data_IF_450000970500
#
_entry.id   IF_450000970500
#
_cell.length_a   1.000
_cell.length_b   1.000
_cell.length_c   1.000
_cell.angle_alpha   90.00
_cell.angle_beta   90.00
_cell.angle_gamma   90.00
#
_symmetry.space_group_name_H-M   'P 1'
#
loop_
_entity.id
_entity.type
_entity.pdbx_description
1 polymer ?
#
# COMPACT_ATOMS: atom_id res chain seq x y z
N UNK A 1 18.45 -31.07 31.94
CA UNK A 1 17.56 -31.57 31.55
C UNK A 1 15.80 -31.19 32.33
N UNK A 2 16.13 -29.54 31.50
CA UNK A 2 14.98 -28.82 31.68
C UNK A 2 14.74 -27.98 30.38
N UNK A 3 14.75 -28.37 29.28
CA UNK A 3 14.78 -27.47 28.05
C UNK A 3 13.58 -27.95 27.44
N UNK A 4 12.99 -29.61 27.49
CA UNK A 4 11.82 -29.29 26.50
C UNK A 4 10.50 -30.19 26.69
N UNK A 5 10.20 -28.56 27.80
CA UNK A 5 8.86 -28.35 28.54
C UNK A 5 8.20 -26.87 27.81
N UNK A 6 9.19 -26.51 26.70
CA UNK A 6 8.74 -25.02 26.36
C UNK A 6 8.03 -24.91 24.94
N UNK A 7 7.36 -26.52 24.48
CA UNK A 7 7.62 -26.49 23.00
C UNK A 7 5.36 -27.20 22.85
N UNK A 8 5.20 -27.38 24.02
CA UNK A 8 3.56 -27.90 24.22
C UNK A 8 2.87 -26.99 23.98
N UNK A 9 2.73 -25.78 23.83
CA UNK A 9 1.51 -24.78 24.06
C UNK A 9 1.38 -24.54 22.95
N UNK A 10 2.08 -23.92 21.80
CA UNK A 10 2.01 -23.19 20.59
C UNK A 10 1.14 -24.12 19.30
N UNK A 11 0.12 -25.72 20.15
CA UNK A 11 -0.24 -25.87 18.62
C UNK A 11 -1.34 -26.19 19.03
N UNK A 12 -1.85 -25.29 20.06
CA UNK A 12 -3.83 -25.34 20.13
C UNK A 12 -4.34 -23.54 19.21
N UNK A 13 -3.71 -22.99 18.89
CA UNK A 13 -3.54 -21.76 18.39
C UNK A 13 -4.31 -21.91 16.74
N UNK A 14 -3.66 -22.91 15.70
CA UNK A 14 -3.78 -23.15 14.81
C UNK A 14 -4.92 -23.73 14.27
N UNK A 15 -5.62 -24.42 14.82
CA UNK A 15 -6.86 -25.36 14.71
C UNK A 15 -8.16 -24.65 14.18
N UNK A 16 -8.52 -23.67 14.60
CA UNK A 16 -9.92 -23.09 14.09
C UNK A 16 -10.35 -22.32 12.74
N UNK A 17 -9.00 -22.44 12.06
CA UNK A 17 -9.13 -21.36 11.25
C UNK A 17 -9.34 -22.46 10.12
N UNK A 18 -9.63 -23.49 9.87
CA UNK A 18 -9.77 -24.90 8.92
C UNK A 18 -11.44 -24.50 8.77
N UNK A 19 -12.12 -24.63 9.75
CA UNK A 19 -13.84 -24.99 9.68
C UNK A 19 -14.37 -24.16 8.84
N UNK A 20 -14.25 -23.07 8.28
CA UNK A 20 -14.74 -22.11 7.72
C UNK A 20 -15.03 -22.08 6.50
N UNK A 21 -15.32 -23.53 6.20
CA UNK A 21 -15.64 -23.79 4.35
C UNK A 21 -17.40 -23.60 4.49
N UNK A 22 -18.13 -23.40 4.19
CA UNK A 22 -19.48 -23.36 3.08
C UNK A 22 -19.14 -22.48 2.00
N UNK A 23 -19.33 -22.81 0.95
CA UNK A 23 -20.20 -22.42 -0.33
C UNK A 23 -19.90 -21.43 -1.09
N UNK A 24 -18.54 -21.28 -1.64
CA UNK A 24 -18.43 -20.52 -2.86
C UNK A 24 -18.28 -21.34 -3.65
N UNK A 25 -19.16 -21.40 -4.77
CA UNK A 25 -18.48 -22.14 -5.84
C UNK A 25 -17.31 -21.31 -6.87
N UNK A 26 -15.90 -22.28 -7.48
CA UNK A 26 -15.30 -21.48 -7.76
C UNK A 26 -16.04 -20.68 -9.24
N UNK A 27 -16.09 -19.56 -8.92
CA UNK A 27 -16.56 -18.26 -10.22
C UNK A 27 -15.20 -18.10 -10.71
N UNK A 28 -15.25 -18.23 -12.20
CA UNK A 28 -13.83 -18.05 -12.88
C UNK A 28 -13.23 -16.73 -12.42
N UNK A 29 -11.73 -16.90 -11.79
CA UNK A 29 -11.14 -15.62 -11.93
C UNK A 29 -11.56 -14.39 -12.46
N UNK A 30 -12.14 -13.27 -11.42
CA UNK A 30 -12.34 -12.38 -12.72
C UNK A 30 -11.13 -11.67 -12.87
N UNK A 31 -10.73 -11.51 -13.62
CA UNK A 31 -9.92 -10.52 -14.58
C UNK A 31 -9.29 -9.37 -13.24
N UNK A 32 -8.24 -9.47 -12.54
CA UNK A 32 -7.62 -8.43 -11.39
C UNK A 32 -8.36 -6.63 -11.61
N UNK A 33 -8.84 -6.89 -10.22
CA UNK A 33 -9.43 -5.08 -10.48
C UNK A 33 -10.62 -4.76 -10.80
N UNK A 34 -11.66 -5.96 -10.39
CA UNK A 34 -12.92 -5.74 -11.27
C UNK A 34 -13.89 -6.09 -10.25
N UNK A 35 -14.85 -5.23 -9.97
CA UNK A 35 -16.08 -5.86 -9.07
C UNK A 35 -17.28 -5.35 -10.19
N UNK A 36 -18.31 -6.43 -10.86
CA UNK A 36 -19.19 -5.96 -11.58
C UNK A 36 -18.54 -5.42 -13.17
N UNK A 37 -19.34 -4.47 -13.28
CA UNK A 37 -18.44 -3.55 -14.01
C UNK A 37 -17.53 -2.24 -14.26
N UNK A 38 -17.37 -2.58 -13.33
CA UNK A 38 -15.95 -1.54 -12.26
C UNK A 38 -14.74 -2.12 -12.66
N UNK A 39 -14.56 -1.66 -13.15
CA UNK A 39 -12.35 -1.29 -13.06
C UNK A 39 -12.03 -0.13 -12.14
N UNK A 40 -11.30 -0.80 -10.92
CA UNK A 40 -10.44 -0.13 -9.94
C UNK A 40 -8.88 -0.42 -10.45
N UNK A 41 -8.32 0.66 -10.83
CA UNK A 41 -7.12 0.41 -11.22
C UNK A 41 -5.50 0.55 -9.89
N UNK A 42 -5.09 -0.56 -9.78
CA UNK A 42 -4.24 -0.15 -8.51
C UNK A 42 -3.57 1.14 -8.37
N UNK A 43 -3.55 1.36 -6.94
CA UNK A 43 -3.40 2.54 -6.45
C UNK A 43 -1.52 3.04 -6.63
N UNK A 44 -1.54 4.29 -6.47
CA UNK A 44 0.07 4.05 -6.35
C UNK A 44 0.73 4.66 -4.52
N UNK A 45 -0.05 5.44 -4.09
CA UNK A 45 0.24 5.50 -2.73
C UNK A 45 -0.79 5.22 -1.59
N UNK A 46 -1.63 4.47 -1.68
CA UNK A 46 -2.61 3.80 -1.14
C UNK A 46 -2.96 2.16 -1.88
N UNK A 47 -2.86 1.48 -1.06
CA UNK A 47 -2.77 -0.35 -1.74
C UNK A 47 -4.34 -0.41 -1.97
N UNK A 48 -4.95 -1.02 -2.79
CA UNK A 48 -6.38 -1.32 -3.02
C UNK A 48 -6.79 -3.21 -2.58
N UNK A 49 -8.07 -3.36 -2.71
CA UNK A 49 -8.70 -4.62 -2.02
C UNK A 49 -8.53 -5.64 -3.08
N UNK A 50 -7.45 -5.90 -3.68
CA UNK A 50 -7.93 -7.10 -4.81
C UNK A 50 -7.21 -8.12 -4.47
N UNK A 51 -7.35 -9.46 -4.55
CA UNK A 51 -6.33 -10.71 -4.38
C UNK A 51 -5.67 -10.75 -5.70
N UNK A 52 -5.15 -10.20 -6.07
CA UNK A 52 -4.37 -10.26 -8.09
C UNK A 52 -3.33 -10.93 -7.36
N UNK A 53 -2.70 -12.16 -8.73
CA UNK A 53 -1.40 -11.41 -9.29
C UNK A 53 -0.92 -10.68 -10.21
N UNK A 54 -0.17 -9.48 -9.46
CA UNK A 54 0.48 -8.79 -10.22
C UNK A 54 1.73 -7.81 -9.87
N UNK A 55 2.42 -6.93 -10.41
CA UNK A 55 3.96 -6.31 -10.14
C UNK A 55 4.09 -5.18 -10.38
N UNK A 56 4.03 -4.35 -9.12
CA UNK A 56 4.74 -3.12 -9.29
C UNK A 56 5.96 -3.02 -9.25
N UNK A 57 6.57 -2.30 -10.80
CA UNK A 57 8.20 -2.24 -10.78
C UNK A 57 8.60 -1.17 -11.95
N UNK A 58 9.17 -0.24 -11.78
CA UNK A 58 9.23 0.01 -10.69
C UNK A 58 8.03 1.33 -10.00
N UNK A 59 7.83 1.77 -9.13
CA UNK A 59 7.66 2.59 -8.34
C UNK A 59 8.62 3.47 -7.95
N UNK A 60 8.55 4.93 -7.98
CA UNK A 60 9.80 5.71 -7.72
C UNK A 60 9.00 7.25 -7.37
N UNK A 61 9.61 7.07 -6.24
CA UNK A 61 8.95 8.71 -5.45
C UNK A 61 9.80 9.70 -5.67
N UNK A 62 9.87 10.99 -5.68
CA UNK A 62 11.18 12.22 -5.60
C UNK A 62 10.13 12.96 -4.61
N UNK A 63 10.32 12.78 -3.14
CA UNK A 63 10.21 13.84 -1.99
C UNK A 63 11.25 14.26 -1.41
N UNK A 64 11.33 15.49 -0.76
CA UNK A 64 11.83 16.33 0.26
C UNK A 64 11.12 16.14 1.84
N UNK A 65 11.74 15.67 2.58
CA UNK A 65 11.50 15.37 3.68
C UNK A 65 11.70 16.47 4.80
N UNK A 66 10.73 16.65 5.83
CA UNK A 66 11.34 17.70 6.62
C UNK A 66 12.20 17.69 7.15
N UNK A 67 12.93 19.25 7.82
CA UNK A 67 14.22 18.75 8.36
C UNK A 67 14.99 20.84 7.92
N UNK A 68 16.04 20.68 8.90
CA UNK A 68 16.39 22.07 8.40
C UNK A 68 18.16 21.57 8.31
N UNK A 69 18.68 21.56 7.39
CA UNK A 69 18.08 21.54 6.02
C UNK A 69 17.25 20.83 5.52
N UNK A 70 15.99 20.80 4.99
CA UNK A 70 15.17 19.38 3.87
C UNK A 70 16.40 18.66 3.33
N UNK A 71 16.15 17.10 3.46
CA UNK A 71 16.33 15.95 2.75
C UNK A 71 15.77 15.73 1.57
N UNK A 72 16.80 15.73 1.00
CA UNK A 72 16.30 15.22 -0.90
C UNK A 72 16.03 13.44 -0.51
N UNK A 73 15.05 13.22 -1.20
CA UNK A 73 14.73 11.51 -0.98
C UNK A 73 14.39 11.18 -2.84
N UNK A 74 14.92 9.84 -3.19
CA UNK A 74 14.50 9.18 -4.32
C UNK A 74 14.59 7.60 -3.63
N UNK A 75 13.23 7.08 -3.88
CA UNK A 75 12.65 5.89 -3.48
C UNK A 75 12.73 5.15 -4.94
N UNK A 76 13.01 4.14 -4.97
CA UNK A 76 12.55 3.63 -5.77
C UNK A 76 12.00 1.47 -5.29
N UNK A 77 10.85 1.60 -5.28
CA UNK A 77 10.06 0.31 -4.82
C UNK A 77 10.02 -0.22 -6.24
N UNK A 78 9.65 -2.03 -5.28
CA UNK A 78 8.92 -2.83 -6.14
C UNK A 78 8.39 -4.30 -5.33
N UNK A 79 6.81 -4.46 -5.72
CA UNK A 79 6.19 -5.42 -5.37
C UNK A 79 6.01 -6.40 -5.94
N UNK A 80 5.56 -7.26 -5.65
CA UNK A 80 5.13 -8.40 -6.51
C UNK A 80 4.23 -9.49 -5.72
N UNK A 81 3.07 -9.23 -5.66
CA UNK A 81 1.69 -9.83 -5.23
C UNK A 81 1.24 -11.59 -6.37
N UNK A 82 0.91 -12.38 -5.71
CA UNK A 82 0.86 -13.45 -5.81
C UNK A 82 -0.51 -14.67 -5.36
N UNK A 83 -1.35 -14.90 -6.39
CA UNK A 83 -2.83 -15.43 -5.82
C UNK A 83 -2.53 -16.77 -5.08
N UNK A 84 -2.27 -16.81 -4.18
CA UNK A 84 -1.59 -18.27 -3.40
C UNK A 84 -3.00 -19.25 -3.26
N UNK A 85 -4.32 -18.39 -2.76
CA UNK A 85 -5.30 -19.61 -2.40
C UNK A 85 -6.60 -18.51 -3.52
N UNK A 86 -7.79 -19.16 -3.81
CA UNK A 86 -8.59 -18.19 -4.44
C UNK A 86 -8.97 -17.23 -3.24
N UNK A 87 -8.90 -15.97 -3.70
CA UNK A 87 -9.06 -14.39 -2.91
C UNK A 87 -7.98 -14.81 -1.60
N UNK A 88 -7.25 -15.28 -1.81
CA UNK A 88 -6.09 -14.93 -0.85
C UNK A 88 -4.53 -14.43 -1.66
N UNK A 89 -3.95 -13.31 -1.40
CA UNK A 89 -2.71 -13.17 -2.28
C UNK A 89 -1.61 -12.81 -1.49
N UNK A 90 -0.61 -13.36 -1.56
CA UNK A 90 0.64 -13.15 -1.17
C UNK A 90 1.62 -11.79 -1.75
N UNK A 91 1.69 -10.90 -1.20
CA UNK A 91 2.94 -9.54 -1.53
C UNK A 91 3.97 -9.46 -0.85
N UNK A 92 5.14 -9.30 -1.53
CA UNK A 92 6.51 -9.16 -1.21
C UNK A 92 7.03 -7.69 -1.98
N UNK A 93 7.38 -6.88 -0.67
CA UNK A 93 8.30 -5.58 -1.13
C UNK A 93 9.00 -5.37 -0.54
N UNK A 94 10.40 -4.93 -1.48
CA UNK A 94 11.19 -3.91 -1.52
C UNK A 94 11.39 -2.91 -2.02
N UNK A 95 12.51 -2.10 -1.52
CA UNK A 95 12.73 -0.83 -1.87
C UNK A 95 14.78 -0.35 -1.76
N UNK A 96 14.92 0.71 -2.58
CA UNK A 96 15.89 1.15 -2.47
C UNK A 96 16.25 2.48 -2.55
N UNK A 97 16.31 3.15 -1.28
CA UNK A 97 16.71 4.79 -1.30
C UNK A 97 17.80 5.15 -1.31
N UNK A 98 17.76 6.57 -1.90
CA UNK A 98 18.78 7.62 -2.64
C UNK A 98 18.42 8.82 -1.35
N UNK A 99 19.15 9.24 -0.35
CA UNK A 99 18.50 10.78 0.46
C UNK A 99 20.39 11.59 0.05
N UNK A 100 19.92 12.59 0.59
CA UNK A 100 20.73 13.59 0.77
C UNK A 100 20.33 14.88 1.14
N UNK A 101 20.69 15.35 2.51
CA UNK A 101 20.59 16.79 3.12
C UNK A 101 21.49 17.75 2.54
N UNK A 102 21.48 19.10 2.64
CA UNK A 102 22.53 19.98 1.85
C UNK A 102 23.76 19.90 3.09
N UNK A 103 25.10 20.29 2.20
CA UNK A 103 26.05 20.38 3.37
C UNK A 103 26.36 18.53 3.57
N UNK A 104 25.89 17.52 2.72
CA UNK A 104 26.26 15.98 3.63
C UNK A 104 26.69 15.26 2.32
N UNK A 105 27.01 14.29 2.54
CA UNK A 105 26.97 13.11 1.74
C UNK A 105 25.76 12.33 1.46
N UNK A 106 25.81 11.75 0.57
CA UNK A 106 24.86 11.02 0.08
C UNK A 106 24.61 9.74 0.71
N UNK A 107 23.27 9.17 1.00
CA UNK A 107 23.27 7.82 1.74
C UNK A 107 22.46 7.12 0.57
N UNK A 108 22.83 5.89 0.67
CA UNK A 108 21.69 5.27 -0.26
C UNK A 108 21.84 3.41 0.47
N UNK A 109 20.72 2.93 -0.07
CA UNK A 109 20.52 1.20 0.96
C UNK A 109 19.01 1.11 0.97
N UNK A 110 18.76 -0.15 1.25
CA UNK A 110 18.05 -0.72 0.99
C UNK A 110 16.66 -0.73 2.15
N UNK A 111 15.68 -0.48 1.95
CA UNK A 111 14.44 -0.51 2.99
C UNK A 111 14.44 -2.04 3.64
N UNK A 112 13.45 -1.60 4.83
CA UNK A 112 13.42 -3.01 5.18
C UNK A 112 12.33 -3.51 4.11
N UNK A 113 12.42 -5.32 4.15
CA UNK A 113 11.80 -6.00 3.04
C UNK A 113 10.47 -6.20 3.96
N UNK A 114 9.29 -6.16 3.49
CA UNK A 114 7.92 -6.36 3.62
C UNK A 114 7.08 -7.99 3.00
N UNK A 115 6.15 -8.05 3.90
CA UNK A 115 5.29 -9.28 3.04
C UNK A 115 3.61 -9.22 3.67
N UNK A 116 2.91 -8.89 3.08
CA UNK A 116 1.87 -8.55 2.88
C UNK A 116 0.81 -10.07 2.48
N UNK A 117 -0.09 -10.46 3.63
CA UNK A 117 -1.31 -11.43 3.08
C UNK A 117 -2.66 -10.80 3.69
N UNK A 118 -2.93 -10.66 1.70
CA UNK A 118 -5.00 -10.15 1.80
C UNK A 118 -5.82 -11.21 1.56
N UNK A 119 -6.71 -11.10 2.15
CA UNK A 119 -8.15 -11.96 1.68
C UNK A 119 -9.04 -11.19 1.76
N UNK A 120 -9.35 -11.70 0.12
CA UNK A 120 -10.57 -10.43 -0.27
C UNK A 120 -11.73 -11.32 0.12
N UNK A 121 -12.78 -10.90 1.27
CA UNK A 121 -13.94 -11.74 1.65
C UNK A 121 -15.35 -11.30 1.56
N UNK A 122 -15.52 -10.21 0.29
CA UNK A 122 -16.81 -9.87 -0.04
C UNK A 122 -16.48 -8.87 -1.26
N UNK A 123 -17.36 -9.69 -2.31
CA UNK A 123 -16.93 -8.78 -3.63
C UNK A 123 -19.03 -9.03 -3.88
N UNK A 124 -19.06 -7.90 -4.37
CA UNK A 124 -20.90 -7.77 -5.12
C UNK A 124 -20.74 -6.81 -6.13
N UNK A 125 -20.87 -7.38 -7.41
CA UNK A 125 -20.81 -7.05 -8.69
C UNK A 125 -22.03 -5.77 -8.80
N UNK A 126 -23.11 -6.87 -8.88
CA UNK A 126 -24.50 -5.44 -8.69
C UNK A 126 -24.01 -3.92 -8.31
N UNK A 127 -23.27 -3.91 -7.12
CA UNK A 127 -23.22 -2.57 -6.48
C UNK A 127 -21.69 -2.48 -6.57
N UNK A 128 -20.76 -2.89 -7.68
CA UNK A 128 -19.51 -2.52 -7.60
C UNK A 128 -18.86 -2.69 -6.74
N UNK A 129 -19.27 -3.24 -5.42
CA UNK A 129 -18.50 -3.13 -4.10
C UNK A 129 -17.52 -3.90 -4.24
N UNK A 130 -16.28 -3.81 -3.19
CA UNK A 130 -15.59 -5.27 -2.61
C UNK A 130 -14.57 -4.50 -1.30
N UNK A 131 -14.65 -5.77 -0.66
CA UNK A 131 -13.57 -5.80 0.96
C UNK A 131 -12.50 -6.85 0.80
N UNK A 132 -11.49 -6.46 2.03
CA UNK A 132 -10.27 -7.20 1.87
C UNK A 132 -9.94 -6.64 3.24
N UNK A 133 -9.51 -7.76 4.10
CA UNK A 133 -8.47 -7.53 5.38
C UNK A 133 -7.28 -7.79 4.73
N UNK A 134 -6.07 -7.59 5.35
CA UNK A 134 -4.96 -7.92 5.26
C UNK A 134 -4.04 -7.86 6.51
N UNK A 135 -3.06 -7.90 6.21
CA UNK A 135 -1.24 -8.37 7.12
C UNK A 135 0.10 -7.91 6.74
N UNK A 136 0.08 -6.69 7.00
CA UNK A 136 1.72 -6.46 6.66
C UNK A 136 2.67 -6.66 7.64
N UNK A 137 3.73 -7.54 7.26
CA UNK A 137 4.72 -7.44 8.23
C UNK A 137 5.87 -6.86 7.48
N UNK A 138 6.38 -5.62 8.12
CA UNK A 138 7.84 -4.82 8.00
C UNK A 138 8.49 -5.81 8.62
N UNK A 139 9.81 -6.17 8.12
CA UNK A 139 10.70 -6.86 8.74
C UNK A 139 12.05 -6.18 9.24
N UNK A 140 12.01 -5.66 10.22
CA UNK A 140 12.90 -4.94 10.81
C UNK A 140 14.65 -6.07 10.92
N UNK A 141 15.48 -4.67 10.60
CA UNK A 141 17.14 -5.09 10.44
C UNK A 141 17.36 -5.42 8.79
N UNK A 142 16.34 -5.66 8.02
CA UNK A 142 16.63 -6.56 6.81
C UNK A 142 17.06 -5.33 6.11
N UNK A 143 16.65 -3.77 6.26
CA UNK A 143 17.32 -2.27 5.53
C UNK A 143 18.57 -2.16 6.34
N UNK A 144 18.77 -0.81 5.35
CA UNK A 144 20.12 -0.16 5.41
C UNK A 144 19.68 1.17 7.09
N UNK A 145 20.30 1.33 7.70
CA UNK A 145 20.07 1.98 8.85
C UNK A 145 20.35 3.34 8.37
N UNK A 146 21.42 3.42 7.26
CA UNK A 146 21.99 4.68 6.90
C UNK A 146 21.00 5.70 6.19
N UNK A 147 19.74 4.64 5.82
CA UNK A 147 18.67 5.66 4.99
C UNK A 147 17.38 5.45 5.79
N UNK A 148 17.68 5.00 7.44
CA UNK A 148 16.54 5.14 8.15
C UNK A 148 15.65 4.16 8.37
N UNK A 149 15.38 3.31 8.03
CA UNK A 149 15.71 1.70 8.24
C UNK A 149 15.25 1.14 9.18
N UNK A 150 14.31 0.92 9.84
CA UNK A 150 14.16 0.77 11.33
C UNK A 150 14.78 -1.11 11.68
N UNK A 151 15.69 -1.10 12.89
CA UNK A 151 15.91 -2.21 13.41
C UNK A 151 14.91 -3.28 14.17
N UNK A 152 13.71 -2.77 13.96
CA UNK A 152 12.27 -3.60 15.00
C UNK A 152 11.34 -4.17 13.77
N UNK A 153 10.56 -4.10 13.71
CA UNK A 153 9.62 -5.17 12.85
C UNK A 153 8.01 -4.22 13.22
N UNK A 154 7.49 -4.05 12.07
CA UNK A 154 6.02 -3.67 12.22
C UNK A 154 5.36 -4.65 11.66
N UNK A 155 4.34 -4.79 12.54
CA UNK A 155 2.83 -5.20 12.25
C UNK A 155 1.67 -4.85 12.04
N UNK A 156 0.68 -4.79 10.94
CA UNK A 156 -0.05 -3.81 10.51
C UNK A 156 -1.23 -5.05 9.89
N UNK A 157 -2.48 -5.10 10.95
CA UNK A 157 -3.86 -5.34 10.34
C UNK A 157 -4.43 -4.29 9.49
N UNK A 158 -5.25 -4.62 8.45
CA UNK A 158 -5.68 -3.28 7.54
C UNK A 158 -6.79 -3.91 7.11
N UNK A 159 -8.04 -3.13 6.77
CA UNK A 159 -8.71 -3.64 6.74
C UNK A 159 -9.08 -2.59 4.79
N UNK A 160 -9.32 -3.00 3.52
CA UNK A 160 -9.79 -2.35 2.78
C UNK A 160 -10.84 -2.45 2.20
N UNK A 161 -11.35 -1.49 1.40
CA UNK A 161 -12.70 -1.19 0.28
C UNK A 161 -12.61 -0.20 -0.71
N UNK A 162 -13.54 -1.18 -1.76
CA UNK A 162 -13.92 -0.15 -2.85
C UNK A 162 -15.34 -0.17 -3.42
N UNK A 163 -15.44 0.95 -3.83
CA UNK A 163 -16.80 1.20 -3.96
C UNK A 163 -17.19 2.15 -4.85
N UNK A 164 -17.53 1.37 -6.21
CA UNK A 164 -18.38 2.18 -7.73
C UNK A 164 -19.36 2.67 -7.55
N UNK A 165 -19.53 3.41 -8.14
CA UNK A 165 -21.13 4.34 -8.20
C UNK A 165 -22.10 4.55 -9.71
N UNK A 166 -21.49 3.18 -10.26
CA UNK A 166 -22.28 2.62 -10.99
C UNK A 166 -23.88 2.60 -11.10
N UNK A 167 -24.16 1.67 -9.61
CA UNK A 167 -25.37 1.94 -9.25
C UNK A 167 -26.69 3.19 -9.10
N UNK A 168 -25.80 4.00 -9.34
CA UNK A 168 -26.62 5.45 -9.41
C UNK A 168 -27.57 5.76 -10.58
N UNK A 169 -29.10 6.25 -9.47
CA UNK A 169 -30.02 6.11 -10.87
C UNK A 169 -29.17 6.95 -12.11
N UNK A 170 -30.02 7.00 -13.36
CA UNK A 170 -29.84 7.50 -14.99
C UNK A 170 -29.54 9.09 -14.65
N UNK A 171 -30.45 10.18 -13.44
CA UNK A 171 -30.56 11.15 -13.57
C UNK A 171 -28.86 11.69 -13.22
N UNK A 172 -28.55 10.72 -12.40
CA UNK A 172 -26.34 11.25 -12.24
C UNK A 172 -25.39 10.29 -12.65
N UNK A 173 -25.87 10.12 -14.13
CA UNK A 173 -25.23 9.70 -15.10
C UNK A 173 -23.64 10.17 -14.72
N UNK A 174 -23.34 11.40 -14.61
CA UNK A 174 -22.14 12.07 -14.58
C UNK A 174 -21.31 11.47 -13.24
N UNK A 175 -21.83 11.21 -12.02
CA UNK A 175 -21.40 10.56 -11.40
C UNK A 175 -21.39 8.78 -10.84
N UNK A 176 -21.78 8.71 -12.20
CA UNK A 176 -21.63 6.97 -11.95
C UNK A 176 -19.92 6.50 -12.74
N UNK A 177 -18.78 7.56 -13.34
CA UNK A 177 -17.73 7.00 -13.79
C UNK A 177 -16.81 7.17 -12.10
N UNK A 178 -17.40 7.76 -11.25
CA UNK A 178 -16.75 8.20 -10.00
C UNK A 178 -16.57 6.31 -9.33
N UNK A 179 -15.30 6.10 -8.78
CA UNK A 179 -15.13 5.09 -7.64
C UNK A 179 -14.12 5.73 -6.41
N UNK A 180 -14.13 4.84 -5.49
CA UNK A 180 -13.54 5.31 -4.00
C UNK A 180 -13.06 3.97 -3.77
N UNK A 181 -11.39 3.96 -4.23
CA UNK A 181 -10.96 2.60 -2.99
C UNK A 181 -10.39 3.14 -1.53
N UNK A 182 -10.56 2.33 -0.64
CA UNK A 182 -9.16 2.95 1.11
C UNK A 182 -8.90 1.50 1.29
N UNK A 183 -8.53 2.40 2.69
CA UNK A 183 -7.74 1.30 3.34
C UNK A 183 -7.48 2.37 4.98
N UNK A 184 -8.02 0.98 6.41
CA UNK A 184 -7.59 1.16 7.75
C UNK A 184 -6.43 0.18 8.30
N UNK A 185 -5.07 1.08 8.78
CA UNK A 185 -4.58 0.20 9.08
C UNK A 185 -4.17 0.60 10.42
N UNK A 186 -3.47 -0.21 11.69
CA UNK A 186 -2.60 0.21 12.44
C UNK A 186 -1.47 -0.37 12.53
N UNK A 187 -0.61 0.14 12.15
CA UNK A 187 1.05 -0.35 12.19
C UNK A 187 1.79 0.22 13.40
N UNK A 188 1.31 -1.25 14.13
CA UNK A 188 2.47 -1.81 15.48
C UNK A 188 3.81 -2.36 15.54
N UNK A 189 4.66 -1.46 16.07
CA UNK A 189 6.27 -1.42 16.44
C UNK A 189 6.50 -2.58 17.24
N UNK A 190 6.86 -3.64 16.72
CA UNK A 190 7.49 -4.82 17.51
C UNK A 190 8.21 -4.07 19.26
N UNK A 191 9.05 -2.82 18.81
CA UNK A 191 9.46 -2.21 20.08
C UNK A 191 8.68 -0.61 19.81
N UNK A 192 8.39 -0.92 21.40
CA UNK A 192 7.99 0.31 21.96
C UNK A 192 9.09 1.78 22.36
N UNK A 193 10.07 1.16 22.01
CA UNK A 193 11.00 2.87 22.39
C UNK A 193 12.59 1.72 21.42
N UNK A 194 12.61 3.71 21.55
CA UNK A 194 14.22 3.29 20.85
C UNK A 194 15.35 3.80 21.58
N UNK A 195 15.88 2.68 22.51
CA UNK A 195 16.79 3.24 23.51
C UNK A 195 18.60 3.63 22.62
N UNK A 196 18.90 4.56 22.49
CA UNK A 196 20.33 5.15 22.48
C UNK A 196 21.39 5.75 23.80
N UNK A 197 22.35 5.42 23.44
CA UNK A 197 23.78 5.28 24.62
C UNK A 197 24.83 6.17 24.26
N UNK A 198 24.55 7.07 24.17
CA UNK A 198 26.27 8.19 24.09
C UNK A 198 27.14 8.31 24.82
N UNK A 199 28.26 7.92 24.78
CA UNK A 199 29.31 8.03 25.52
C UNK A 199 30.13 9.65 25.09
N UNK A 200 29.71 10.30 26.16
CA UNK A 200 30.84 11.97 26.06
C UNK A 200 32.30 11.58 26.58
N UNK A 201 33.17 11.20 26.22
CA UNK A 201 34.19 11.00 26.55
C UNK A 201 35.27 12.80 26.53
N UNK A 202 34.50 13.65 26.40
CA UNK A 202 35.00 14.54 27.21
C UNK A 202 34.56 14.62 28.67
N UNK A 203 33.36 14.61 28.48
CA UNK A 203 32.88 14.55 30.18
C UNK A 203 32.64 13.28 31.05
N UNK A 204 33.34 12.59 30.25
CA UNK A 204 33.20 10.71 31.21
C UNK A 204 31.80 10.40 31.04
N UNK A 205 30.84 11.41 30.81
CA UNK A 205 29.17 10.74 30.85
C UNK A 205 28.48 10.21 30.02
N UNK A 206 27.71 9.07 30.78
CA UNK A 206 27.24 8.47 29.56
C UNK A 206 25.46 9.08 29.53
N UNK A 207 24.97 9.39 28.32
CA UNK A 207 23.78 10.00 28.00
C UNK A 207 22.82 8.82 27.56
N UNK A 208 21.40 8.63 28.03
CA UNK A 208 20.70 7.40 27.28
C UNK A 208 19.61 8.61 27.27
N UNK A 209 19.50 8.20 25.87
CA UNK A 209 18.21 8.93 25.68
C UNK A 209 17.24 7.56 25.20
N UNK A 210 15.66 7.88 25.51
CA UNK A 210 14.59 7.32 24.95
C UNK A 210 13.78 7.76 23.98
N UNK A 211 13.82 7.11 22.71
CA UNK A 211 12.74 7.56 21.82
C UNK A 211 11.59 6.63 21.74
N UNK A 212 10.27 6.85 21.78
CA UNK A 212 9.05 6.37 21.61
C UNK A 212 8.65 5.76 20.42
N UNK A 213 8.27 4.40 19.87
CA UNK A 213 7.59 4.17 18.84
C UNK A 213 6.28 4.19 18.79
N UNK A 214 5.59 5.34 18.32
CA UNK A 214 3.88 5.24 18.76
C UNK A 214 3.38 4.01 17.70
N UNK A 215 2.15 3.63 18.01
CA UNK A 215 1.62 2.53 17.15
C UNK A 215 0.85 3.95 16.10
N UNK A 216 0.69 3.55 14.97
CA UNK A 216 0.20 4.69 13.89
C UNK A 216 -0.94 4.28 13.53
N UNK A 217 -2.15 4.72 13.79
CA UNK A 217 -3.19 4.60 12.39
C UNK A 217 -2.80 5.22 11.52
N UNK A 218 -2.59 4.54 10.12
CA UNK A 218 -2.95 4.66 9.08
C UNK A 218 -4.24 4.24 8.09
N UNK A 219 -4.41 5.45 7.41
CA UNK A 219 -5.50 5.42 6.57
C UNK A 219 -5.61 6.12 5.56
N UNK A 220 -6.13 5.88 4.24
CA UNK A 220 -5.73 6.58 3.02
C UNK A 220 -7.48 6.01 2.45
N UNK A 221 -7.18 6.69 0.94
CA UNK A 221 -8.20 6.30 0.51
C UNK A 221 -8.01 7.19 -0.67
N UNK A 222 -8.47 6.78 -2.40
CA UNK A 222 -8.47 7.31 -3.53
C UNK A 222 -9.99 7.74 -3.99
N UNK A 223 -9.81 8.71 -4.77
CA UNK A 223 -11.29 9.18 -5.58
C UNK A 223 -10.99 9.10 -7.22
N UNK A 224 -11.42 8.29 -7.69
CA UNK A 224 -11.35 8.07 -8.88
C UNK A 224 -12.47 8.46 -9.63
N UNK A 225 -12.34 8.67 -11.10
CA UNK A 225 -13.07 9.06 -12.35
C UNK A 225 -12.64 8.33 -13.39
N UNK A 226 -13.12 7.52 -13.56
CA UNK A 226 -12.73 6.43 -15.16
C UNK A 226 -13.16 6.54 -16.37
N UNK A 227 -12.65 7.73 -17.34
CA UNK A 227 -13.04 7.62 -18.53
C UNK A 227 -13.45 6.06 -19.60
N UNK A 228 -12.68 5.07 -18.83
CA UNK A 228 -12.99 4.23 -19.59
C UNK A 228 -14.77 3.41 -19.24
N UNK A 229 -15.03 3.58 -17.91
CA UNK A 229 -16.32 3.35 -17.71
C UNK A 229 -17.26 4.44 -18.15
N UNK A 230 -16.83 5.78 -18.15
CA UNK A 230 -17.65 6.72 -18.78
C UNK A 230 -17.99 6.32 -20.52
N UNK A 231 -17.48 6.01 -21.14
CA UNK A 231 -17.40 5.75 -21.96
C UNK A 231 -18.08 4.50 -22.58
N UNK A 232 -17.72 3.61 -22.10
CA UNK A 232 -18.60 2.23 -22.28
C UNK A 232 -19.59 1.71 -22.01
N UNK A 233 -20.26 2.59 -20.42
CA UNK A 233 -21.53 1.98 -19.65
C UNK A 233 -22.00 3.61 -19.70
N UNK A 234 -22.14 4.67 -19.53
CA UNK A 234 -22.29 6.13 -19.56
C UNK A 234 -22.79 6.36 -20.90
N UNK A 235 -21.75 6.94 -21.47
CA UNK A 235 -21.93 7.87 -22.74
C UNK A 235 -20.64 7.88 -23.32
N UNK A 236 -20.23 7.58 -25.12
CA UNK A 236 -19.31 7.33 -25.62
C UNK A 236 -19.67 8.69 -26.28
N UNK A 237 -18.09 9.62 -25.52
CA UNK A 237 -17.99 10.90 -25.87
C UNK A 237 -16.88 11.35 -26.62
N UNK A 238 -16.20 10.13 -27.43
CA UNK A 238 -15.39 9.75 -28.62
C UNK A 238 -14.52 10.16 -28.36
N UNK A 239 -13.51 9.94 -27.06
CA UNK A 239 -12.29 10.09 -26.92
C UNK A 239 -11.65 8.83 -27.29
N UNK A 240 -10.35 9.09 -27.49
CA UNK A 240 -9.42 7.78 -28.81
C UNK A 240 -8.45 7.65 -27.73
N UNK A 241 -7.19 7.09 -28.22
CA UNK A 241 -5.98 6.48 -27.52
C UNK A 241 -5.27 7.75 -27.69
N UNK A 242 -4.52 8.30 -26.34
CA UNK A 242 -4.39 7.65 -25.63
C UNK A 242 -5.91 7.39 -23.66
N UNK A 243 -6.53 8.60 -24.31
CA UNK A 243 -7.40 9.46 -23.25
C UNK A 243 -8.59 8.21 -23.08
N UNK A 244 -8.63 7.66 -24.23
CA UNK A 244 -10.15 6.67 -23.74
C UNK A 244 -9.79 5.49 -22.90
N UNK A 245 -8.27 5.50 -22.23
CA UNK A 245 -8.02 4.59 -20.79
C UNK A 245 -7.48 5.13 -20.01
N UNK A 246 -7.68 6.45 -19.46
CA UNK A 246 -7.52 7.73 -18.48
C UNK A 246 -8.37 7.66 -17.63
N UNK A 247 -7.49 7.36 -16.21
CA UNK A 247 -8.41 7.03 -14.89
C UNK A 247 -7.76 8.10 -14.38
N UNK A 248 -8.38 9.99 -14.40
CA UNK A 248 -7.85 11.06 -12.99
C UNK A 248 -8.20 10.50 -12.05
N UNK A 249 -7.25 10.54 -11.23
CA UNK A 249 -7.79 10.25 -9.29
C UNK A 249 -6.84 11.38 -8.82
N UNK A 250 -7.42 11.65 -7.33
CA UNK A 250 -6.76 11.91 -6.12
C UNK A 250 -6.56 10.84 -4.82
N UNK A 251 -5.15 10.43 -4.68
CA UNK A 251 -5.13 9.87 -3.09
C UNK A 251 -4.91 10.87 -2.23
N UNK A 252 -5.26 10.10 -0.81
CA UNK A 252 -5.23 10.46 0.37
C UNK A 252 -4.30 9.32 1.11
N UNK A 253 -2.96 10.13 1.13
CA UNK A 253 -2.55 8.74 2.33
C UNK A 253 -1.97 9.31 3.66
N UNK A 254 -2.65 8.93 4.76
CA UNK A 254 -2.56 9.75 6.27
C UNK A 254 -1.74 8.57 7.18
N UNK A 255 -1.11 9.28 8.51
CA UNK A 255 -0.99 8.49 9.52
C UNK A 255 -0.79 9.26 10.79
N UNK A 256 -1.65 8.62 11.42
CA UNK A 256 -2.18 9.29 12.76
C UNK A 256 -1.67 8.54 13.54
N UNK A 257 -0.43 8.96 14.82
CA UNK A 257 0.02 8.41 16.06
C UNK A 257 -0.95 8.80 16.80
N UNK A 258 -1.27 7.67 17.41
CA UNK A 258 -2.42 6.61 17.91
C UNK A 258 -1.80 6.95 20.12
N UNK A 259 -0.62 6.99 20.20
CA UNK A 259 -0.24 6.22 21.33
C UNK A 259 1.07 7.12 21.75
N UNK A 260 1.46 7.28 22.95
CA UNK A 260 2.96 7.17 23.44
C UNK A 260 3.57 8.61 23.28
N UNK A 261 2.19 9.66 22.88
CA UNK A 261 2.87 11.06 22.43
C UNK A 261 3.55 11.29 20.80
N UNK A 262 3.13 10.70 20.12
CA UNK A 262 3.79 10.70 18.66
C UNK A 262 3.79 11.56 18.00
N UNK A 263 2.76 12.35 17.98
CA UNK A 263 2.64 13.16 17.21
C UNK A 263 1.68 13.56 16.64
N UNK A 264 1.73 14.53 15.88
CA UNK A 264 0.41 14.82 14.64
C UNK A 264 0.36 14.06 13.45
N UNK A 265 -1.12 13.92 13.01
CA UNK A 265 -1.06 13.43 11.73
C UNK A 265 -0.01 14.38 10.65
N UNK A 266 0.61 13.41 10.27
CA UNK A 266 1.01 13.51 8.72
C UNK A 266 0.42 12.88 7.25
N UNK A 267 0.92 12.80 6.10
CA UNK A 267 0.51 12.39 4.83
C UNK A 267 0.84 13.50 3.80
N UNK A 268 -0.18 12.98 2.73
CA UNK A 268 0.25 13.68 1.68
C UNK A 268 -0.93 13.76 0.64
N UNK A 269 -1.58 14.27 -0.25
CA UNK A 269 -2.69 14.59 -1.27
C UNK A 269 -2.50 14.53 -2.40
N UNK A 270 -2.43 13.43 -3.29
CA UNK A 270 -1.49 13.16 -4.38
C UNK A 270 -3.29 12.86 -5.56
N UNK A 271 -3.08 14.10 -5.87
CA UNK A 271 -4.16 14.25 -7.48
C UNK A 271 -2.71 13.95 -8.52
N UNK A 272 -3.37 12.68 -9.70
CA UNK A 272 -2.59 12.11 -10.89
C UNK A 272 -3.51 11.41 -11.76
N UNK A 273 -2.95 11.01 -12.13
CA UNK A 273 -3.70 9.95 -13.57
C UNK A 273 -3.14 8.66 -13.61
N UNK A 274 -3.69 7.47 -13.78
CA UNK A 274 -3.25 6.37 -14.14
C UNK A 274 -4.26 6.30 -15.80
N UNK A 275 -3.33 5.69 -16.58
CA UNK A 275 -3.54 5.05 -17.99
C UNK A 275 -3.37 3.36 -17.49
N UNK A 276 -4.64 2.82 -17.89
CA UNK A 276 -4.57 1.47 -18.02
C UNK A 276 -4.70 0.67 -19.01
N UNK A 277 -3.56 -0.09 -19.61
CA UNK A 277 -3.33 -0.92 -20.81
C UNK A 277 -4.46 -2.20 -20.31
N UNK A 278 -3.94 -3.31 -21.36
CA UNK A 278 -4.45 -4.75 -21.01
C UNK A 278 -3.21 -5.20 -20.01
N UNK A 279 -2.14 -5.74 -20.50
CA UNK A 279 -1.07 -6.32 -19.40
C UNK A 279 -0.27 -5.35 -18.54
N UNK A 280 -0.42 -3.93 -18.56
CA UNK A 280 0.04 -2.92 -17.42
C UNK A 280 -0.43 -1.81 -17.57
N UNK A 281 -0.78 -0.53 -16.04
CA UNK A 281 -0.90 0.35 -16.08
C UNK A 281 0.86 1.48 -16.13
N UNK A 282 -0.01 2.33 -16.14
CA UNK A 282 1.24 3.75 -15.62
C UNK A 282 0.53 4.90 -15.19
N UNK A 283 1.00 5.41 -13.91
CA UNK A 283 0.53 6.46 -13.25
C UNK A 283 1.53 6.89 -13.04
N UNK A 284 1.12 8.61 -12.54
CA UNK A 284 2.11 9.98 -11.89
C UNK A 284 0.97 10.62 -11.29
N UNK A 285 1.93 11.09 -10.27
CA UNK A 285 0.88 11.73 -9.30
C UNK A 285 1.58 12.99 -8.81
N UNK A 286 1.31 13.75 -8.28
CA UNK A 286 2.23 15.20 -7.27
C UNK A 286 1.97 14.60 -6.40
N UNK A 287 2.67 14.41 -5.13
CA UNK A 287 2.82 14.18 -4.09
C UNK A 287 2.63 15.93 -2.88
N UNK A 288 1.66 16.06 -2.77
CA UNK A 288 1.26 17.28 -2.46
C UNK A 288 1.68 17.01 -0.32
N UNK A 289 2.42 17.81 0.78
CA UNK A 289 2.71 17.28 2.10
C UNK A 289 1.13 18.16 3.16
N UNK A 290 -0.07 17.63 3.57
CA UNK A 290 -0.94 18.52 3.96
C UNK A 290 -0.48 19.26 5.05
N UNK A 291 0.86 19.31 5.83
CA UNK A 291 1.49 19.95 6.92
C UNK A 291 3.02 19.96 7.02
N UNK A 292 3.81 20.58 7.72
CA UNK A 292 5.13 21.04 7.43
C UNK A 292 5.69 19.91 8.64
N UNK A 293 5.03 19.22 8.96
CA UNK A 293 5.15 18.00 9.92
C UNK A 293 5.79 16.57 8.54
N UNK A 294 4.64 16.89 7.59
CA UNK A 294 5.00 15.74 6.41
C UNK A 294 6.50 16.22 5.60
N UNK A 295 5.84 18.00 5.24
CA UNK A 295 7.05 18.29 4.28
C UNK A 295 6.86 20.05 3.80
N UNK A 296 7.77 20.78 3.11
CA UNK A 296 7.13 22.06 2.39
C UNK A 296 6.83 21.73 1.28
N UNK A 297 7.54 21.18 1.05
CA UNK A 297 7.96 21.11 -0.87
C UNK A 297 6.94 19.87 -1.63
N UNK A 298 6.02 19.97 -3.03
CA UNK A 298 5.46 18.98 -3.66
C UNK A 298 7.07 18.20 -3.76
N UNK A 299 5.87 16.45 -3.92
CA UNK A 299 7.02 15.44 -4.93
C UNK A 299 6.60 14.91 -5.87
N UNK A 300 6.98 14.04 -6.45
CA UNK A 300 6.04 13.31 -7.87
C UNK A 300 6.53 11.81 -7.36
N UNK A 301 5.67 10.96 -7.61
CA UNK A 301 5.58 9.53 -7.59
C UNK A 301 4.97 9.33 -9.08
N UNK A 302 5.72 8.25 -10.11
CA UNK A 302 5.47 7.70 -10.98
C UNK A 302 5.78 5.43 -10.80
N UNK A 303 4.60 5.32 -11.20
CA UNK A 303 4.76 3.50 -10.79
C UNK A 303 4.39 3.03 -12.77
N UNK A 304 4.61 1.96 -12.47
CA UNK A 304 4.83 0.98 -13.82
C UNK A 304 3.96 -0.23 -13.02
N UNK A 305 2.94 -0.83 -13.07
CA UNK A 305 2.23 -1.74 -12.64
C UNK A 305 1.41 -2.90 -13.65
N UNK A 306 2.10 -3.92 -13.76
CA UNK A 306 1.72 -5.07 -14.37
C UNK A 306 0.61 -6.10 -13.98
N UNK A 307 0.15 -6.77 -15.04
CA UNK A 307 -0.72 -7.68 -14.43
C UNK A 307 -0.25 -8.84 -15.09
N UNK A 308 0.32 -9.58 -14.17
CA UNK A 308 1.00 -10.94 -14.10
C UNK A 308 -0.34 -11.79 -14.94
N UNK A 309 -1.07 -11.90 -14.37
CA UNK A 309 -2.38 -13.39 -14.66
C UNK A 309 -2.43 -12.76 -16.30
N UNK A 310 -2.60 -11.78 -16.85
CA UNK A 310 -2.67 -11.36 -18.29
C UNK A 310 -1.71 -11.52 -18.92
N UNK A 311 -0.28 -11.34 -18.51
CA UNK A 311 0.88 -11.48 -19.54
C UNK A 311 1.74 -13.28 -19.14
N UNK A 312 1.41 -13.81 -18.45
CA UNK A 312 1.48 -15.39 -18.31
C UNK A 312 0.44 -16.13 -17.38
N UNK A 313 -1.08 -15.80 -17.99
CA UNK A 313 -1.68 -16.83 -18.02
C UNK A 313 -2.04 -18.01 -17.26
N UNK A 314 -0.83 -18.58 -17.86
CA UNK A 314 -0.43 -20.47 -17.62
C UNK A 314 -0.59 -20.30 -16.46
N UNK A 315 0.82 -19.69 -15.66
CA UNK A 315 1.31 -19.19 -14.39
C UNK A 315 0.81 -18.80 -13.44
N UNK A 316 -0.17 -17.71 -13.83
CA UNK A 316 -0.70 -16.72 -12.51
C UNK A 316 -2.19 -16.56 -12.61
N UNK A 317 -2.76 -16.94 -13.82
CA UNK A 317 -4.37 -17.14 -14.00
C UNK A 317 -5.42 -17.88 -13.10
N UNK A 318 -4.54 -18.78 -11.89
CA UNK A 318 -4.47 -19.38 -11.06
C UNK A 318 -4.14 -19.35 -9.86
N UNK A 319 -4.80 -19.40 -8.81
CA UNK A 319 -3.84 -20.07 -7.67
C UNK A 319 -3.02 -20.46 -7.54
N UNK A 320 -1.68 -20.25 -6.05
CA UNK A 320 -0.52 -21.54 -6.64
C UNK A 320 -1.24 -22.95 -5.95
N UNK A 321 -2.05 -22.96 -5.04
CA UNK A 321 -2.20 -23.41 -4.22
C UNK A 321 -4.13 -24.23 -4.23
#
# INVERSE_FOLDING_TARGET
MKILAAFRSLGSILLPIVLLRPFCSPEPASAHGFAGDRFFPATITTDDPFAASEMSLPTILYFRQPGSPPTKTIDFSSDISILVLPNVALTLGDGYQWQKAAGQSAQTGFNNFSANLLYEFFENDEHEAIMSVGFTSEFGGTGSSSVGSSSFSTLTPIFYFGKGLGDLPTSLNVLRPFAVTGEFGLAIPTRSNNRSVTFNSATGQTQVSSTPNPDVFQWGFAVEYSLIYLQEHVKNIGLRAPFDRMIPLVEFSMSTPVDRHGGTTTGTINPGVIWSGQYFQVGVEAVLPVNEHTGFNPGVVGQVHFYLDDILPKIFSKPLL
#
